data_IF_740478038559
#
_entry.id   IF_740478038559
#
_cell.length_a   1.000
_cell.length_b   1.000
_cell.length_c   1.000
_cell.angle_alpha   90.00
_cell.angle_beta   90.00
_cell.angle_gamma   90.00
#
_symmetry.space_group_name_H-M   'P 1'
#
loop_
_entity.id
_entity.type
_entity.pdbx_description
1 polymer ?
#
# COMPACT_ATOMS: atom_id res chain seq x y z
N UNK A 1 14.51 -16.96 -7.16
CA UNK A 1 13.91 -16.93 -5.65
C UNK A 1 13.58 -15.42 -5.36
N UNK A 2 12.24 -15.22 -6.17
CA UNK A 2 11.59 -14.53 -5.70
C UNK A 2 10.45 -13.78 -4.73
N UNK A 3 11.26 -12.33 -4.78
CA UNK A 3 10.67 -12.33 -2.99
C UNK A 3 9.66 -11.17 -2.83
N UNK A 4 8.20 -11.95 -3.92
CA UNK A 4 7.15 -11.40 -4.11
C UNK A 4 6.34 -10.70 -3.12
N UNK A 5 6.75 -10.62 -1.75
CA UNK A 5 5.77 -10.15 -0.91
C UNK A 5 6.16 -9.11 -0.28
N UNK A 6 5.23 -8.02 -0.61
CA UNK A 6 5.27 -6.83 -0.37
C UNK A 6 5.17 -6.67 1.81
N UNK A 7 4.81 -7.49 2.12
CA UNK A 7 4.97 -8.42 3.47
C UNK A 7 6.58 -8.51 4.02
N UNK A 8 7.51 -8.99 2.68
CA UNK A 8 9.10 -9.33 3.37
C UNK A 8 9.47 -7.98 3.75
N UNK A 9 8.97 -6.83 2.46
CA UNK A 9 9.76 -5.51 2.86
C UNK A 9 9.14 -4.73 4.77
N UNK A 10 7.80 -5.16 4.89
CA UNK A 10 7.14 -4.81 5.86
C UNK A 10 7.94 -5.18 7.78
N UNK A 11 8.56 -6.31 7.51
CA UNK A 11 9.09 -7.42 8.67
C UNK A 11 9.62 -6.39 9.84
N UNK A 12 10.51 -5.18 9.09
CA UNK A 12 11.37 -4.24 10.29
C UNK A 12 11.23 -3.04 10.47
N UNK A 13 10.09 -2.83 10.47
CA UNK A 13 9.63 -1.14 11.68
C UNK A 13 9.66 -1.62 12.66
N UNK A 14 10.68 -2.23 13.75
CA UNK A 14 10.86 -2.68 15.00
C UNK A 14 11.49 -1.41 15.55
N UNK A 15 11.47 -0.67 15.78
CA UNK A 15 12.76 0.47 16.44
C UNK A 15 12.27 2.18 15.89
N UNK A 16 11.12 2.99 16.02
CA UNK A 16 10.68 3.73 16.23
C UNK A 16 8.93 4.60 16.18
N UNK A 17 8.83 3.45 17.15
CA UNK A 17 7.04 3.30 17.14
C UNK A 17 6.29 4.73 17.55
N UNK A 18 6.81 5.90 18.09
CA UNK A 18 5.91 7.05 18.05
C UNK A 18 6.07 8.01 16.90
N UNK A 19 6.87 8.36 16.35
CA UNK A 19 7.39 8.69 14.85
C UNK A 19 6.47 8.58 13.91
N UNK A 20 6.81 7.34 13.74
CA UNK A 20 6.08 6.06 12.65
C UNK A 20 4.28 6.37 13.02
N UNK A 21 4.27 6.02 14.32
CA UNK A 21 2.79 6.26 14.33
C UNK A 21 1.62 7.62 14.03
N UNK A 22 2.77 8.50 14.31
CA UNK A 22 2.01 10.57 14.44
C UNK A 22 1.99 10.41 12.79
N UNK A 23 3.44 9.71 12.18
CA UNK A 23 3.39 9.77 10.45
C UNK A 23 1.97 9.21 9.87
N UNK A 24 1.47 7.82 10.68
CA UNK A 24 0.73 7.14 9.98
C UNK A 24 -0.27 7.91 9.85
N UNK A 25 -0.81 8.05 11.27
CA UNK A 25 -1.85 8.76 11.66
C UNK A 25 -2.20 9.65 11.08
N UNK A 26 -1.55 11.05 10.54
CA UNK A 26 -1.18 11.91 9.49
C UNK A 26 -1.83 11.41 7.77
N UNK A 27 -1.17 10.25 7.31
CA UNK A 27 -2.02 9.38 6.64
C UNK A 27 -3.13 9.02 6.65
N UNK A 28 -3.57 8.07 7.27
CA UNK A 28 -5.06 7.86 8.04
C UNK A 28 -6.28 9.11 7.80
N UNK A 29 -5.95 10.49 8.76
CA UNK A 29 -6.70 11.60 8.13
C UNK A 29 -6.52 11.91 6.91
N UNK A 30 -5.84 12.33 6.27
CA UNK A 30 -5.86 12.14 5.01
C UNK A 30 -6.65 11.48 3.86
N UNK A 31 -6.50 9.88 4.13
CA UNK A 31 -7.18 9.11 3.38
C UNK A 31 -8.57 9.01 3.65
N UNK A 32 -9.10 9.04 4.95
CA UNK A 32 -10.43 9.19 5.56
C UNK A 32 -11.08 10.46 5.41
N UNK A 33 -10.17 11.09 4.98
CA UNK A 33 -10.99 12.79 4.75
C UNK A 33 -11.68 12.84 3.12
N UNK A 34 -10.44 12.26 2.25
CA UNK A 34 -10.51 12.62 0.55
C UNK A 34 -11.91 11.40 0.37
N UNK A 35 -11.94 9.90 1.02
CA UNK A 35 -12.85 8.77 0.96
C UNK A 35 -14.06 9.65 1.28
N UNK A 36 -14.17 10.38 2.50
CA UNK A 36 -15.41 10.62 3.23
C UNK A 36 -16.13 12.34 2.13
N UNK A 37 -14.99 12.83 1.37
CA UNK A 37 -15.32 14.18 0.70
C UNK A 37 -16.18 13.19 -0.92
N UNK A 38 -15.27 12.21 -1.14
CA UNK A 38 -15.52 11.27 -2.57
C UNK A 38 -17.32 10.79 -2.85
N UNK A 39 -17.43 10.33 -1.24
CA UNK A 39 -18.86 9.37 -1.59
C UNK A 39 -19.30 9.34 0.27
N UNK A 40 -19.35 10.81 0.40
CA UNK A 40 -19.89 10.72 1.82
C UNK A 40 -19.02 10.25 2.81
N UNK A 41 -19.77 10.85 4.27
CA UNK A 41 -19.18 10.39 5.62
C UNK A 41 -19.76 9.06 6.45
N UNK A 42 -20.95 8.55 5.90
CA UNK A 42 -21.51 7.26 6.28
C UNK A 42 -20.46 5.68 5.74
N UNK A 43 -19.82 5.14 6.64
CA UNK A 43 -18.99 4.20 6.61
C UNK A 43 -19.87 3.19 5.66
N UNK A 44 -21.41 2.92 5.95
CA UNK A 44 -22.17 1.92 5.09
C UNK A 44 -22.25 1.68 4.02
N UNK A 45 -22.04 2.91 3.45
CA UNK A 45 -22.88 3.78 2.24
C UNK A 45 -21.50 3.61 1.25
N UNK A 46 -20.39 4.20 2.41
CA UNK A 46 -19.16 4.24 1.93
C UNK A 46 -17.80 3.21 2.00
N UNK A 47 -17.50 2.39 1.35
CA UNK A 47 -16.80 1.03 0.84
C UNK A 47 -15.03 1.67 1.47
N UNK A 48 -14.53 2.78 0.90
CA UNK A 48 -13.53 3.11 0.29
C UNK A 48 -13.22 3.82 2.25
N UNK A 49 -14.16 4.76 3.03
CA UNK A 49 -14.57 5.32 3.59
C UNK A 49 -14.02 4.10 5.19
N UNK A 50 -14.93 2.57 4.76
CA UNK A 50 -15.40 1.70 5.90
C UNK A 50 -13.67 1.65 5.93
N UNK A 51 -13.09 0.84 5.10
CA UNK A 51 -11.37 0.29 4.65
C UNK A 51 -10.71 1.32 5.59
N UNK A 52 -10.53 2.71 5.09
CA UNK A 52 -9.63 3.74 5.75
C UNK A 52 -9.87 3.76 7.23
N UNK A 53 -11.49 3.44 8.25
CA UNK A 53 -11.73 3.69 9.27
C UNK A 53 -11.13 2.30 9.72
N UNK A 54 -11.11 0.92 9.33
CA UNK A 54 -10.79 -0.25 9.94
C UNK A 54 -9.11 -0.15 9.93
N UNK A 55 -8.63 0.25 8.86
CA UNK A 55 -7.02 0.35 8.98
C UNK A 55 -6.37 1.26 10.25
N UNK A 56 -7.12 2.21 10.17
CA UNK A 56 -6.85 3.31 11.56
C UNK A 56 -6.94 2.97 12.58
N UNK A 57 -8.00 2.21 12.80
CA UNK A 57 -8.49 1.57 14.56
C UNK A 57 -7.93 0.41 14.86
N UNK A 58 -7.03 -0.60 13.63
CA UNK A 58 -5.91 -1.21 13.85
C UNK A 58 -4.61 -0.83 14.22
N UNK A 59 -4.38 0.48 13.79
CA UNK A 59 -3.15 0.99 14.25
C UNK A 59 -3.53 1.57 15.76
N UNK A 60 -4.55 1.49 16.13
CA UNK A 60 -4.85 2.38 17.66
C UNK A 60 -5.18 3.91 17.49
N UNK A 61 -5.53 4.16 16.14
CA UNK A 61 -6.04 5.60 16.08
C UNK A 61 -7.63 5.99 17.01
N UNK A 62 -7.27 7.09 18.23
CA UNK A 62 -8.55 7.68 19.10
C UNK A 62 -9.49 7.61 17.71
N UNK A 63 -10.74 7.16 18.31
CA UNK A 63 -12.04 7.40 17.46
C UNK A 63 -12.37 8.93 17.39
N UNK A 64 -11.41 10.22 18.21
CA UNK A 64 -12.04 11.47 18.12
C UNK A 64 -11.25 11.89 16.39
N UNK A 65 -10.62 11.53 16.31
CA UNK A 65 -9.12 11.98 14.91
C UNK A 65 -10.11 11.48 14.13
N UNK A 66 -10.65 9.68 14.09
CA UNK A 66 -11.27 9.56 12.74
C UNK A 66 -12.81 10.57 12.75
N UNK A 67 -13.63 10.61 13.79
CA UNK A 67 -14.40 11.36 13.41
C UNK A 67 -13.98 12.54 13.02
N UNK A 68 -13.28 12.98 14.07
CA UNK A 68 -12.56 14.56 12.68
C UNK A 68 -12.40 14.58 11.74
N UNK A 69 -11.49 13.79 10.97
CA UNK A 69 -11.17 13.51 9.91
C UNK A 69 -12.19 13.49 8.62
N UNK A 70 -13.35 12.34 9.10
CA UNK A 70 -15.02 12.75 8.50
C UNK A 70 -15.39 14.05 8.34
N UNK A 71 -15.66 14.44 9.65
CA UNK A 71 -16.07 16.20 9.56
C UNK A 71 -15.68 16.65 8.44
N UNK A 72 -14.12 17.00 8.39
CA UNK A 72 -13.57 17.56 7.75
C UNK A 72 -13.53 16.97 5.82
N UNK A 73 -13.65 15.79 5.88
CA UNK A 73 -14.24 15.39 4.62
C UNK A 73 -15.40 15.98 3.81
N UNK A 74 -16.66 15.74 4.93
CA UNK A 74 -18.04 16.36 4.61
C UNK A 74 -18.54 17.59 4.49
N UNK A 75 -16.95 18.73 4.80
CA UNK A 75 -17.10 19.96 5.50
C UNK A 75 -18.04 20.25 6.54
N UNK A 76 -18.41 19.34 7.33
CA UNK A 76 -19.38 20.23 8.12
C UNK A 76 -18.13 20.85 9.05
N UNK A 77 -16.46 20.56 9.11
CA UNK A 77 -15.25 21.23 9.64
C UNK A 77 -14.33 21.89 8.65
N UNK A 78 -14.05 22.94 8.76
CA UNK A 78 -13.18 23.96 7.99
C UNK A 78 -12.04 22.98 8.06
N UNK A 79 -11.25 22.36 6.98
CA UNK A 79 -10.09 21.89 7.08
C UNK A 79 -9.27 22.11 5.50
N UNK A 80 -8.17 21.30 5.07
CA UNK A 80 -7.41 21.60 4.27
C UNK A 80 -8.38 20.28 3.23
N UNK A 81 -8.19 21.21 1.83
CA UNK A 81 -8.45 20.13 0.61
C UNK A 81 -7.51 19.26 0.35
N UNK A 82 -7.34 18.30 0.48
CA UNK A 82 -6.33 17.38 0.16
C UNK A 82 -6.94 16.77 -1.39
N UNK A 83 -5.85 16.43 -2.22
CA UNK A 83 -5.80 16.17 -3.78
C UNK A 83 -4.99 14.78 -3.84
N UNK A 84 -5.44 14.30 -4.62
CA UNK A 84 -4.79 12.75 -4.64
C UNK A 84 -4.09 13.06 -6.30
N UNK A 85 -2.92 12.61 -6.36
CA UNK A 85 -1.81 12.63 -7.04
C UNK A 85 -1.18 11.33 -7.45
N UNK A 86 -0.69 10.95 -8.79
CA UNK A 86 0.29 9.93 -8.96
C UNK A 86 1.02 10.38 -9.22
N UNK A 87 2.67 9.96 -9.32
CA UNK A 87 4.05 9.92 -9.40
C UNK A 87 4.94 9.09 -10.00
N UNK A 88 5.15 9.53 -10.90
CA UNK A 88 5.65 7.95 -11.55
C UNK A 88 6.99 8.11 -11.60
N UNK A 89 8.12 7.05 -12.01
CA UNK A 89 9.43 7.61 -12.32
C UNK A 89 10.23 5.69 -12.31
N UNK A 90 11.84 6.14 -12.32
CA UNK A 90 12.67 4.98 -12.21
C UNK A 90 13.49 5.15 -10.79
N UNK A 91 13.97 4.00 -10.00
CA UNK A 91 14.76 4.04 -9.45
C UNK A 91 15.92 3.65 -9.78
N UNK A 92 17.32 3.29 -8.94
CA UNK A 92 18.23 2.85 -9.60
C UNK A 92 18.31 1.66 -10.30
N UNK A 93 18.96 1.22 -11.23
CA UNK A 93 18.55 -0.07 -12.22
C UNK A 93 17.76 -0.36 -12.74
N UNK A 94 17.03 0.34 -13.01
CA UNK A 94 15.45 0.43 -14.04
C UNK A 94 14.39 0.38 -13.17
N UNK A 95 13.82 0.02 -12.05
CA UNK A 95 13.28 -0.18 -11.74
C UNK A 95 12.39 0.98 -11.69
N UNK A 96 11.12 0.09 -12.46
CA UNK A 96 9.90 1.39 -11.91
C UNK A 96 9.07 1.21 -10.88
N UNK A 97 8.47 2.99 -10.45
CA UNK A 97 8.02 2.91 -9.36
C UNK A 97 6.68 4.04 -9.29
N UNK A 98 5.48 4.00 -9.33
CA UNK A 98 4.45 4.50 -8.87
C UNK A 98 4.69 4.82 -7.23
N UNK A 99 4.47 5.99 -6.82
CA UNK A 99 3.62 7.28 -5.82
C UNK A 99 2.51 7.84 -5.62
N UNK A 100 1.91 7.05 -5.32
CA UNK A 100 0.35 7.57 -4.29
C UNK A 100 0.23 8.46 -3.13
N UNK A 101 0.25 9.80 -3.99
CA UNK A 101 0.42 10.97 -2.84
C UNK A 101 -1.28 11.90 -2.89
N UNK A 102 -1.53 12.25 -1.37
CA UNK A 102 -2.03 13.30 -1.06
C UNK A 102 -1.78 14.85 -0.27
N UNK A 103 -2.04 15.20 -1.08
CA UNK A 103 -1.75 17.07 -0.40
C UNK A 103 -2.75 18.05 -0.51
N UNK A 104 -2.45 18.65 0.12
CA UNK A 104 -2.89 20.19 0.03
C UNK A 104 -2.31 21.40 -0.50
N UNK A 105 -0.91 20.85 -1.53
CA UNK A 105 -0.41 21.43 -2.03
C UNK A 105 0.52 20.95 -3.34
N UNK A 106 0.04 20.78 -4.43
CA UNK A 106 0.94 20.28 -5.53
C UNK A 106 1.91 20.63 -5.70
N UNK A 107 2.78 21.59 -5.30
CA UNK A 107 4.06 22.30 -6.03
C UNK A 107 4.91 21.67 -4.80
N UNK A 108 4.36 21.89 -3.47
CA UNK A 108 5.44 21.01 -2.64
C UNK A 108 5.63 19.38 -2.40
N UNK A 109 4.23 18.64 -2.96
CA UNK A 109 4.82 17.20 -2.80
C UNK A 109 5.28 16.94 -4.42
N UNK A 110 5.06 17.57 -5.42
CA UNK A 110 5.98 17.43 -6.75
C UNK A 110 7.36 17.78 -6.38
N UNK A 111 7.69 18.65 -5.72
CA UNK A 111 8.88 19.22 -4.89
C UNK A 111 9.88 18.13 -4.73
N UNK A 112 8.98 17.44 -3.56
CA UNK A 112 9.62 16.87 -2.73
C UNK A 112 9.89 15.02 -3.02
N UNK A 113 9.04 14.54 -3.50
CA UNK A 113 8.85 13.32 -4.50
C UNK A 113 10.47 13.63 -5.55
N UNK A 114 10.19 14.76 -6.64
CA UNK A 114 11.21 14.93 -7.42
C UNK A 114 13.04 14.77 -6.25
N UNK A 115 12.78 15.68 -5.71
CA UNK A 115 14.36 15.65 -4.63
C UNK A 115 14.19 14.24 -3.96
N UNK A 116 13.54 13.69 -3.20
CA UNK A 116 13.60 12.48 -3.37
C UNK A 116 14.23 10.72 -4.36
N UNK A 117 13.68 11.09 -5.26
CA UNK A 117 14.02 10.15 -6.65
C UNK A 117 15.92 10.91 -7.03
N UNK A 118 15.93 11.93 -6.86
CA UNK A 118 17.38 12.88 -7.50
C UNK A 118 18.63 12.45 -6.32
N UNK A 119 18.02 12.47 -5.16
CA UNK A 119 18.94 12.14 -4.25
C UNK A 119 19.31 10.59 -4.01
N UNK A 120 18.36 9.73 -4.15
CA UNK A 120 18.53 8.39 -4.27
C UNK A 120 18.77 7.79 -5.25
N UNK A 121 19.25 8.23 -7.03
CA UNK A 121 19.89 7.92 -7.79
C UNK A 121 18.61 7.28 -9.11
N UNK A 122 17.54 7.82 -8.18
CA UNK A 122 16.56 7.78 -9.31
C UNK A 122 16.21 9.18 -10.20
N UNK A 123 15.03 9.08 -11.06
CA UNK A 123 14.52 9.99 -11.86
C UNK A 123 13.15 9.99 -11.85
N UNK A 124 12.21 10.85 -11.65
CA UNK A 124 10.50 10.92 -11.87
C UNK A 124 10.34 11.29 -13.79
N UNK A 125 9.49 10.52 -13.76
CA UNK A 125 8.74 10.38 -15.64
C UNK A 125 8.04 11.10 -15.08
N UNK A 126 7.17 10.87 -16.55
CA UNK A 126 5.89 11.80 -16.98
C UNK A 126 4.92 11.25 -16.09
N UNK A 127 3.32 11.42 -15.93
CA UNK A 127 2.70 10.82 -16.24
C UNK A 127 2.15 9.12 -17.38
N UNK A 128 1.95 8.41 -17.27
CA UNK A 128 2.06 7.27 -17.93
C UNK A 128 3.41 6.59 -18.32
N UNK A 129 4.23 6.59 -17.62
CA UNK A 129 5.63 6.65 -17.83
C UNK A 129 5.98 5.39 -17.25
N UNK A 130 5.30 4.53 -16.39
CA UNK A 130 5.47 3.17 -15.69
C UNK A 130 4.03 2.56 -15.05
N UNK A 131 2.59 3.71 -15.44
CA UNK A 131 1.60 3.27 -14.99
C UNK A 131 0.51 1.92 -15.44
N UNK A 132 1.17 2.03 -17.07
CA UNK A 132 0.94 0.84 -17.91
C UNK A 132 1.27 -0.49 -17.50
N UNK A 133 2.32 -0.47 -16.47
CA UNK A 133 2.77 -1.90 -16.01
C UNK A 133 2.51 -2.14 -15.01
N UNK A 134 1.26 -1.61 -14.10
CA UNK A 134 1.07 -1.92 -13.04
C UNK A 134 -0.42 -2.09 -12.77
N UNK A 135 -1.01 -3.37 -12.44
CA UNK A 135 -2.76 -3.59 -12.02
C UNK A 135 -3.13 -3.62 -10.73
N UNK A 136 -4.54 -2.78 -10.67
CA UNK A 136 -5.06 -2.74 -9.26
C UNK A 136 -5.56 -3.56 -9.11
N UNK A 137 -5.00 -3.96 -7.89
CA UNK A 137 -5.52 -5.62 -7.73
C UNK A 137 -6.11 -5.74 -6.04
N UNK A 138 -6.68 -6.66 -5.63
CA UNK A 138 -6.36 -6.75 -4.34
C UNK A 138 -5.55 -8.07 -3.85
N UNK A 139 -4.54 -7.79 -2.83
CA UNK A 139 -4.07 -8.75 -2.62
C UNK A 139 -4.09 -9.29 -0.87
N UNK A 140 -4.09 -10.76 -0.77
CA UNK A 140 -4.01 -11.45 1.04
C UNK A 140 -2.75 -11.95 1.14
N UNK A 141 -2.17 -11.67 2.07
CA UNK A 141 -0.69 -12.90 2.64
C UNK A 141 -1.15 -13.42 3.61
N UNK A 142 -0.48 -14.88 3.37
CA UNK A 142 -0.74 -15.26 4.45
C UNK A 142 0.87 -16.15 4.71
N UNK A 143 1.16 -16.59 5.97
CA UNK A 143 2.05 -17.28 6.78
C UNK A 143 1.92 -18.85 5.86
N UNK A 144 2.64 -19.56 5.06
CA UNK A 144 2.78 -20.53 4.58
C UNK A 144 2.71 -21.70 5.47
N UNK A 145 3.09 -21.53 6.66
CA UNK A 145 3.26 -22.55 7.78
C UNK A 145 2.00 -22.53 8.69
N UNK A 146 1.47 -21.61 8.60
CA UNK A 146 0.05 -21.27 9.67
C UNK A 146 -1.06 -21.24 8.68
N UNK A 147 -1.06 -21.52 7.58
CA UNK A 147 -2.02 -22.00 6.78
C UNK A 147 -2.45 -23.02 5.88
N UNK A 148 -3.63 -23.91 5.68
CA UNK A 148 -3.53 -25.32 4.55
C UNK A 148 -3.82 -24.65 3.21
N UNK A 149 -2.62 -24.37 2.57
CA UNK A 149 -2.59 -24.11 1.63
C UNK A 149 -3.54 -24.65 0.33
N UNK A 150 -4.23 -26.18 0.24
CA UNK A 150 -4.97 -26.39 -0.46
C UNK A 150 -6.57 -25.82 -0.47
N UNK A 151 -6.41 -26.03 1.20
CA UNK A 151 -8.07 -25.65 1.28
C UNK A 151 -7.77 -23.89 1.19
N UNK A 152 -7.16 -23.47 1.19
CA UNK A 152 -6.66 -21.89 1.06
C UNK A 152 -7.37 -21.52 -0.52
N UNK A 153 -6.35 -22.54 -1.33
CA UNK A 153 -6.37 -22.37 -2.60
C UNK A 153 -8.32 -22.66 -3.11
N UNK A 154 -8.98 -23.86 -2.41
CA UNK A 154 -10.22 -23.97 -2.74
C UNK A 154 -11.39 -22.64 -2.43
N UNK A 155 -10.71 -22.29 -1.23
CA UNK A 155 -12.06 -21.00 -0.73
C UNK A 155 -11.70 -19.75 -1.33
N UNK A 156 -10.12 -19.87 -1.46
CA UNK A 156 -10.29 -18.18 -2.43
C UNK A 156 -10.27 -18.43 -3.69
N UNK A 157 -10.75 -19.72 -4.45
CA UNK A 157 -10.58 -19.60 -6.02
C UNK A 157 -12.60 -19.39 -6.13
N UNK A 158 -13.14 -20.32 -4.98
CA UNK A 158 -14.88 -20.20 -4.86
C UNK A 158 -15.41 -18.67 -4.65
N UNK A 159 -14.47 -18.01 -3.93
CA UNK A 159 -15.06 -17.23 -3.82
C UNK A 159 -14.65 -15.99 -4.88
N UNK A 160 -13.87 -16.05 -5.54
CA UNK A 160 -13.53 -15.35 -6.81
C UNK A 160 -12.28 -14.54 -7.01
N UNK A 161 -11.02 -15.21 -6.46
CA UNK A 161 -9.39 -14.89 -6.78
C UNK A 161 -8.93 -15.07 -8.12
N UNK A 162 -8.30 -13.99 -8.35
CA UNK A 162 -7.62 -14.45 -9.69
C UNK A 162 -6.70 -15.48 -9.65
N UNK A 163 -5.65 -15.29 -8.80
CA UNK A 163 -4.44 -16.36 -9.03
C UNK A 163 -3.52 -16.49 -7.56
N UNK A 164 -3.20 -17.06 -7.35
CA UNK A 164 -2.61 -17.55 -5.59
C UNK A 164 -1.26 -18.45 -6.17
N UNK A 165 -0.31 -17.62 -5.19
CA UNK A 165 1.32 -17.75 -5.46
C UNK A 165 1.92 -18.43 -4.05
N UNK A 166 2.48 -19.30 -3.94
CA UNK A 166 3.44 -19.58 -2.56
C UNK A 166 4.58 -19.54 -2.83
N UNK A 167 5.47 -18.44 -2.68
CA UNK A 167 6.57 -17.78 -2.33
C UNK A 167 7.48 -17.83 -1.29
N UNK A 168 8.61 -18.20 -1.23
CA UNK A 168 9.18 -17.46 -0.03
C UNK A 168 8.82 -17.78 1.43
N UNK A 169 8.09 -18.83 1.72
CA UNK A 169 7.28 -19.01 2.54
C UNK A 169 5.66 -18.10 2.92
N UNK A 170 5.51 -17.54 1.90
CA UNK A 170 3.97 -16.58 1.94
C UNK A 170 3.29 -17.19 0.70
N UNK A 171 2.07 -17.49 1.13
CA UNK A 171 1.11 -17.59 0.57
C UNK A 171 0.38 -15.86 -0.29
N UNK A 172 0.36 -15.74 -1.54
CA UNK A 172 -0.14 -14.66 -1.89
C UNK A 172 -1.53 -14.72 -2.83
N UNK A 173 -2.77 -14.57 -2.09
CA UNK A 173 -3.62 -14.50 -2.99
C UNK A 173 -4.11 -13.07 -3.77
N UNK A 174 -4.10 -13.41 -5.06
CA UNK A 174 -4.90 -11.94 -5.91
C UNK A 174 -5.89 -12.01 -6.73
N UNK A 175 -6.91 -11.12 -6.25
CA UNK A 175 -8.02 -10.44 -6.62
C UNK A 175 -8.37 -9.35 -8.06
N UNK A 176 -9.73 -9.31 -8.79
CA UNK A 176 -9.90 -7.85 -8.59
C UNK A 176 -10.29 -7.37 -7.83
N UNK A 177 -10.41 -5.62 -7.36
CA UNK A 177 -10.62 -5.12 -6.67
C UNK A 177 -11.68 -5.39 -5.80
N UNK A 178 -13.22 -5.98 -7.29
CA UNK A 178 -14.59 -5.99 -6.75
C UNK A 178 -14.59 -7.16 -6.11
N UNK A 179 -14.08 -8.25 -6.04
CA UNK A 179 -14.44 -9.77 -5.70
C UNK A 179 -13.09 -9.91 -4.01
N UNK A 180 -12.29 -8.62 -3.62
CA UNK A 180 -11.61 -8.61 -2.68
C UNK A 180 -11.91 -8.35 -1.20
N UNK A 181 -13.20 -8.14 -0.63
CA UNK A 181 -13.65 -8.02 0.62
C UNK A 181 -14.44 -9.57 0.52
N UNK A 182 -14.94 -9.74 -0.46
CA UNK A 182 -15.73 -11.29 -0.52
C UNK A 182 -15.17 -12.49 -0.52
N UNK A 183 -13.52 -12.51 -0.85
CA UNK A 183 -12.69 -13.19 -0.70
C UNK A 183 -11.70 -12.99 0.84
N UNK A 184 -11.48 -11.72 0.96
CA UNK A 184 -11.26 -11.75 2.24
C UNK A 184 -11.87 -12.28 3.39
N UNK A 185 -13.29 -12.01 3.41
CA UNK A 185 -14.29 -12.41 4.28
C UNK A 185 -13.84 -14.02 4.15
N UNK A 186 -14.54 -14.69 3.12
CA UNK A 186 -13.92 -16.09 3.56
C UNK A 186 -13.08 -16.79 3.52
N UNK A 187 -11.84 -16.13 3.64
CA UNK A 187 -10.77 -16.72 4.09
C UNK A 187 -10.63 -16.59 5.86
N UNK A 188 -10.65 -15.21 5.91
CA UNK A 188 -11.12 -14.96 7.59
C UNK A 188 -11.89 -16.31 8.35
N UNK A 189 -13.66 -16.49 7.65
CA UNK A 189 -14.50 -17.25 8.30
C UNK A 189 -13.54 -18.67 8.96
N UNK A 190 -12.54 -18.86 7.65
CA UNK A 190 -11.63 -20.08 8.38
C UNK A 190 -10.38 -19.64 10.39
N UNK A 191 -10.41 -18.74 10.38
CA UNK A 191 -9.70 -18.41 11.63
C UNK A 191 -8.18 -18.13 11.10
N UNK A 192 -8.45 -18.06 9.42
CA UNK A 192 -6.38 -17.41 9.39
C UNK A 192 -6.22 -16.46 9.24
N UNK A 193 -5.22 -15.91 10.20
CA UNK A 193 -4.56 -14.60 9.97
C UNK A 193 -3.73 -14.20 8.98
N UNK A 194 -4.49 -13.10 7.92
CA UNK A 194 -3.54 -12.35 7.42
C UNK A 194 -2.44 -11.95 7.45
N UNK A 195 -1.05 -11.68 7.20
CA UNK A 195 -0.10 -11.21 7.27
C UNK A 195 -0.57 -9.58 6.95
N UNK A 196 -1.30 -9.75 5.88
CA UNK A 196 -1.41 -8.51 4.63
C UNK A 196 -2.74 -8.55 4.17
N UNK A 197 -3.55 -7.40 4.39
CA UNK A 197 -5.11 -7.51 3.24
C UNK A 197 -4.93 -6.03 2.64
N UNK A 198 -5.14 -6.11 1.01
CA UNK A 198 -5.54 -4.57 0.46
C UNK A 198 -5.12 -4.71 -0.65
N UNK A 199 -6.00 -3.24 -1.08
CA UNK A 199 -6.15 -2.85 -2.79
C UNK A 199 -4.68 -2.38 -3.02
N UNK A 200 -3.67 -2.97 -3.89
CA UNK A 200 -2.59 -2.39 -4.13
C UNK A 200 -2.29 -2.40 -5.88
N UNK A 201 -1.18 -1.75 -6.12
CA UNK A 201 -0.34 -1.53 -7.43
C UNK A 201 0.30 -3.18 -7.79
N UNK A 202 -0.10 -3.80 -8.55
CA UNK A 202 0.58 -5.10 -8.97
C UNK A 202 1.46 -5.01 -10.14
N UNK A 203 2.74 -5.29 -10.51
CA UNK A 203 3.36 -4.90 -11.85
C UNK A 203 3.16 -6.60 -12.29
N UNK A 204 3.36 -6.17 -14.01
CA UNK A 204 3.09 -7.63 -14.99
C UNK A 204 3.60 -8.35 -14.85
N UNK A 205 5.14 -7.82 -14.80
CA UNK A 205 6.84 -7.88 -14.67
C UNK A 205 7.80 -7.39 -13.69
N UNK A 206 8.23 -8.27 -12.90
CA UNK A 206 9.24 -7.85 -11.60
C UNK A 206 10.58 -8.21 -12.12
N UNK A 207 11.55 -6.89 -12.07
CA UNK A 207 12.63 -7.06 -12.20
C UNK A 207 13.72 -7.17 -11.32
N UNK A 208 14.55 -8.53 -11.24
CA UNK A 208 15.41 -8.77 -10.69
C UNK A 208 16.61 -7.76 -10.41
N UNK A 209 17.12 -7.83 -9.44
CA UNK A 209 18.22 -6.71 -8.61
C UNK A 209 19.34 -7.70 -8.24
N UNK A 210 20.31 -7.19 -8.44
CA UNK A 210 22.31 -7.68 -7.64
C UNK A 210 21.67 -6.71 -6.39
N UNK A 211 22.54 -7.56 -5.25
CA UNK A 211 22.20 -6.69 -3.59
C UNK A 211 22.79 -5.25 -4.00
N UNK A 212 23.51 -4.56 -4.19
CA UNK A 212 24.05 -3.30 -3.83
C UNK A 212 22.70 -2.71 -4.61
N UNK A 213 22.18 -3.06 -5.79
CA UNK A 213 20.72 -1.91 -6.31
C UNK A 213 19.45 -2.39 -5.49
N UNK A 214 19.30 -3.17 -5.15
CA UNK A 214 18.25 -3.68 -4.16
C UNK A 214 18.08 -2.77 -3.04
N UNK A 215 19.38 -2.74 -2.46
CA UNK A 215 19.68 -1.80 -1.40
C UNK A 215 19.35 -0.43 -1.27
N UNK A 216 19.92 -0.44 -2.94
CA UNK A 216 19.68 1.35 -3.18
C UNK A 216 17.99 1.65 -3.13
N UNK A 217 17.98 0.75 -4.12
CA UNK A 217 16.02 1.00 -4.09
C UNK A 217 15.41 0.97 -3.25
N UNK A 218 15.49 -0.06 -2.18
CA UNK A 218 14.75 -0.01 -0.80
C UNK A 218 15.12 1.07 -0.34
N UNK A 219 16.12 1.81 0.29
CA UNK A 219 16.13 2.96 0.61
C UNK A 219 15.38 4.12 -0.21
N UNK A 220 15.96 4.28 -1.36
CA UNK A 220 14.58 5.52 -1.70
C UNK A 220 13.24 5.01 -1.80
N UNK A 221 12.84 3.32 -1.29
CA UNK A 221 11.57 3.29 -1.31
C UNK A 221 11.28 3.57 0.22
N UNK A 222 11.83 3.79 1.12
CA UNK A 222 12.21 4.29 2.30
C UNK A 222 11.72 5.45 2.97
N UNK A 223 12.40 6.38 1.98
CA UNK A 223 12.87 7.44 1.90
C UNK A 223 11.52 8.42 1.55
N UNK A 224 10.62 7.86 0.58
CA UNK A 224 9.43 8.10 -0.22
C UNK A 224 8.10 7.37 0.73
N UNK A 225 8.30 6.56 1.69
CA UNK A 225 7.18 6.25 2.50
C UNK A 225 7.50 6.90 3.42
N UNK A 226 8.73 7.62 4.34
CA UNK A 226 8.92 8.99 5.20
C UNK A 226 8.48 10.27 4.53
N UNK A 227 7.77 10.52 3.65
CA UNK A 227 7.34 11.17 2.97
C UNK A 227 5.62 11.45 3.60
N UNK A 228 5.21 13.00 4.20
CA UNK A 228 4.09 13.17 4.88
C UNK A 228 3.20 12.96 3.72
N UNK A 229 2.69 13.15 2.76
CA UNK A 229 1.77 13.53 1.41
C UNK A 229 1.84 12.30 0.68
N UNK A 230 2.96 10.83 0.49
CA UNK A 230 3.43 9.81 0.14
C UNK A 230 2.43 8.93 1.36
N UNK A 231 1.29 8.57 0.26
CA UNK A 231 -0.10 7.72 0.82
C UNK A 231 0.73 5.99 0.61
N UNK A 232 1.20 5.63 -0.32
CA UNK A 232 1.68 4.52 -0.95
C UNK A 232 3.08 4.67 -1.63
N UNK A 233 3.72 4.00 -1.71
CA UNK A 233 4.96 3.67 -2.81
C UNK A 233 4.68 1.70 -3.17
N UNK A 234 4.70 1.54 -4.76
CA UNK A 234 4.72 0.50 -5.47
C UNK A 234 6.05 0.29 -6.38
N UNK A 235 6.45 -0.84 -6.49
CA UNK A 235 7.32 -1.08 -7.28
C UNK A 235 8.02 -2.28 -8.52
N UNK A 236 8.36 -2.35 -9.30
CA UNK A 236 8.49 -3.77 -9.70
C UNK A 236 9.65 -4.29 -9.39
N UNK A 237 10.69 -3.93 -8.12
CA UNK A 237 11.82 -4.62 -7.95
C UNK A 237 11.26 -5.88 -7.59
N UNK A 238 12.23 -7.17 -7.36
CA UNK A 238 12.57 -8.41 -7.19
C UNK A 238 13.84 -8.28 -6.46
N UNK A 239 13.28 -8.22 -4.94
CA UNK A 239 14.36 -8.17 -4.27
C UNK A 239 14.88 -9.28 -3.13
N UNK A 240 16.12 -9.48 -3.41
CA UNK A 240 16.56 -10.76 -2.62
C UNK A 240 16.53 -11.27 -2.00
N UNK A 241 15.68 -12.15 -0.87
CA UNK A 241 15.12 -12.37 -0.27
C UNK A 241 15.92 -11.96 1.60
N UNK A 242 17.53 -12.09 1.51
CA UNK A 242 18.80 -12.07 1.87
C UNK A 242 18.39 -10.36 2.53
N UNK A 243 17.99 -9.77 1.62
CA UNK A 243 18.26 -8.39 1.90
C UNK A 243 17.04 -7.85 2.48
N UNK A 244 15.89 -8.81 2.92
CA UNK A 244 14.47 -8.49 3.74
C UNK A 244 14.49 -9.13 5.11
N UNK A 245 15.42 -8.78 5.79
CA UNK A 245 16.22 -9.86 6.96
C UNK A 245 16.45 -8.74 7.93
#
# INVERSE_FOLDING_TARGET
>A
MSGHSKWATIKHAKGAADAKRGQLFTKFIKEISVAARMAGGDPQANPRLRTAILKARAANMPKDNIERAIKKGTGELSGSSYEELVYEGYAPGGVAVLVEVLTDNKNRAAANVRNLFSRNGGNLGSAGSVSYMFNRKGVIEYDSEQVDEEALMELALEAGAEDIQNAGGVLTVTTVPGTFETVLESLQAKGWESLSAGISMVPDTYLALDEETARKVLKMIDRLEEEEDVQAVYSNADIPSELVL
#
